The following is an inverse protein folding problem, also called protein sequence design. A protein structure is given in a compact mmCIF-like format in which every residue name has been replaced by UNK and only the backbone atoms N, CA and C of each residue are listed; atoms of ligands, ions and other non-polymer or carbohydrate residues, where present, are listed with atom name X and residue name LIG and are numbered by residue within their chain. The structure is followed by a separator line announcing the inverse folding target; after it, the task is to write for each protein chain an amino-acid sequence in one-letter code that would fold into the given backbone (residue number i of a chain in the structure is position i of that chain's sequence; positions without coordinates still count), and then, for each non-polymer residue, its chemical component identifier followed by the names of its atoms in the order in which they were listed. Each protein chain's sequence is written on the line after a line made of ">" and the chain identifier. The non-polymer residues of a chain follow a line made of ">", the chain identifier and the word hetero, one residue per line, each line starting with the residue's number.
data_IF_475511468043
#
_entry.id   IF_475511468043
#
_cell.length_a   1.000
_cell.length_b   1.000
_cell.length_c   1.000
_cell.angle_alpha   90.00
_cell.angle_beta   90.00
_cell.angle_gamma   90.00
#
_symmetry.space_group_name_H-M   'P 1'
#
loop_
_entity.id
_entity.type
_entity.pdbx_description
1 polymer ?
#
# COMPACT_ATOMS: atom_id res chain seq x y z
N UNK A 1 7.10 17.70 -40.04
CA UNK A 1 7.64 15.91 -39.34
C UNK A 1 6.97 15.90 -37.59
N UNK A 2 5.77 15.00 -37.59
CA UNK A 2 4.94 15.88 -36.47
C UNK A 2 5.87 14.32 -35.71
N UNK A 3 5.95 15.06 -34.43
CA UNK A 3 6.60 14.39 -32.96
C UNK A 3 5.31 13.06 -32.78
N UNK A 4 5.53 12.07 -32.54
CA UNK A 4 5.00 10.72 -32.01
C UNK A 4 5.14 10.81 -30.25
N UNK A 5 4.55 11.28 -29.83
CA UNK A 5 4.88 11.40 -27.98
C UNK A 5 4.18 10.08 -27.36
N UNK A 6 5.40 9.66 -26.74
CA UNK A 6 5.23 7.97 -26.36
C UNK A 6 4.69 8.03 -25.20
N UNK A 7 3.23 7.87 -25.22
CA UNK A 7 2.43 7.79 -23.98
C UNK A 7 2.37 6.46 -23.07
N UNK A 8 3.59 6.58 -22.27
CA UNK A 8 3.73 5.74 -20.87
C UNK A 8 2.56 5.54 -19.79
N UNK A 9 1.79 4.96 -20.32
CA UNK A 9 0.60 4.88 -19.32
C UNK A 9 1.32 5.01 -17.57
N UNK A 10 1.35 5.85 -16.97
CA UNK A 10 0.46 6.01 -15.67
C UNK A 10 -0.27 7.28 -15.05
N UNK A 11 -0.33 8.06 -15.91
CA UNK A 11 -1.36 9.33 -15.84
C UNK A 11 -2.39 9.53 -16.55
N UNK A 12 -3.62 9.04 -15.53
CA UNK A 12 -5.30 9.24 -15.93
C UNK A 12 -5.61 10.42 -15.94
N UNK A 13 -5.15 10.83 -17.35
CA UNK A 13 -5.89 12.16 -18.35
C UNK A 13 -7.38 11.50 -18.06
N UNK A 14 -7.83 12.69 -17.75
CA UNK A 14 -9.82 12.69 -17.52
C UNK A 14 -10.09 11.42 -18.20
N UNK A 15 -10.73 10.06 -17.75
CA UNK A 15 -11.77 9.92 -18.54
C UNK A 15 -13.09 10.34 -18.64
N UNK A 16 -13.29 10.55 -19.74
CA UNK A 16 -15.44 10.71 -20.52
C UNK A 16 -15.58 10.18 -19.18
N UNK A 17 -17.14 10.85 -18.88
CA UNK A 17 -17.52 10.27 -17.82
C UNK A 17 -18.58 8.69 -18.48
N UNK A 18 -18.03 7.98 -19.44
CA UNK A 18 -18.65 6.94 -20.02
C UNK A 18 -18.31 5.98 -19.88
N UNK A 19 -17.33 5.13 -19.06
CA UNK A 19 -17.52 3.71 -18.53
C UNK A 19 -18.08 3.61 -17.56
N UNK A 20 -18.69 3.11 -17.28
CA UNK A 20 -19.37 2.23 -15.88
C UNK A 20 -20.17 1.27 -16.74
N UNK A 21 -19.27 -0.12 -16.00
CA UNK A 21 -19.21 -0.91 -16.15
C UNK A 21 -18.31 -2.49 -17.60
N UNK A 22 -17.29 -2.05 -17.55
CA UNK A 22 -16.61 -2.89 -17.86
C UNK A 22 -16.10 -3.67 -16.51
N UNK A 23 -16.48 -5.03 -16.82
CA UNK A 23 -16.04 -6.48 -15.79
C UNK A 23 -15.54 -7.24 -17.13
N UNK A 24 -13.79 -7.15 -16.91
CA UNK A 24 -13.26 -8.58 -17.84
C UNK A 24 -13.81 -9.33 -17.27
N UNK A 25 -14.77 -10.38 -17.64
CA UNK A 25 -14.76 -11.60 -17.52
C UNK A 25 -14.18 -12.74 -18.90
N UNK A 26 -13.02 -12.80 -18.32
CA UNK A 26 -12.11 -13.10 -19.32
C UNK A 26 -12.46 -15.23 -19.06
N UNK A 27 -13.54 -15.43 -19.77
CA UNK A 27 -13.79 -17.02 -19.63
C UNK A 27 -13.19 -18.24 -20.50
N UNK A 28 -11.86 -17.51 -20.70
CA UNK A 28 -11.08 -18.50 -21.64
C UNK A 28 -9.92 -18.99 -20.91
N UNK A 29 -9.57 -20.28 -20.62
CA UNK A 29 -8.39 -20.39 -20.65
C UNK A 29 -7.07 -20.49 -21.82
N UNK A 30 -7.29 -18.82 -22.07
CA UNK A 30 -6.15 -19.31 -23.33
C UNK A 30 -5.06 -19.50 -22.81
N UNK A 31 -4.33 -20.77 -22.93
CA UNK A 31 -3.12 -21.55 -22.84
C UNK A 31 -1.55 -20.27 -23.58
N UNK A 32 -1.14 -20.11 -22.96
CA UNK A 32 0.16 -19.24 -22.87
C UNK A 32 0.84 -19.81 -24.40
N UNK A 33 1.11 -20.53 -24.35
CA UNK A 33 1.68 -21.92 -25.11
C UNK A 33 1.02 -21.56 -26.81
N UNK A 34 -0.33 -21.27 -26.62
CA UNK A 34 -0.96 -20.68 -27.96
C UNK A 34 -1.21 -19.58 -28.87
N UNK A 35 -0.32 -18.60 -27.82
CA UNK A 35 0.10 -17.01 -27.99
C UNK A 35 1.11 -17.46 -28.87
N UNK A 36 1.10 -17.15 -30.42
CA UNK A 36 2.57 -16.93 -31.07
C UNK A 36 3.23 -15.80 -31.02
N UNK A 37 2.39 -14.75 -30.72
CA UNK A 37 3.81 -13.59 -30.31
C UNK A 37 3.96 -12.91 -29.11
N UNK A 38 5.22 -13.01 -29.07
CA UNK A 38 5.93 -12.69 -27.96
C UNK A 38 5.23 -11.25 -27.19
N UNK A 39 4.82 -10.49 -27.96
CA UNK A 39 4.41 -9.23 -27.44
C UNK A 39 2.98 -9.59 -26.75
N UNK A 40 2.03 -10.15 -27.46
CA UNK A 40 1.09 -10.79 -27.00
C UNK A 40 0.73 -11.65 -25.68
N UNK A 41 2.06 -12.38 -25.98
CA UNK A 41 2.28 -13.37 -24.54
C UNK A 41 2.33 -12.21 -23.07
N UNK A 42 3.82 -11.39 -23.64
CA UNK A 42 3.53 -10.53 -22.66
C UNK A 42 2.70 -9.68 -22.32
N UNK A 43 1.86 -8.74 -22.78
CA UNK A 43 0.64 -8.41 -22.71
C UNK A 43 -0.39 -9.27 -21.76
N UNK A 44 -0.74 -10.58 -22.21
CA UNK A 44 -1.24 -11.47 -21.32
C UNK A 44 -0.90 -11.34 -19.68
N UNK A 45 0.20 -11.84 -20.06
CA UNK A 45 0.88 -12.08 -18.71
C UNK A 45 0.99 -11.06 -17.56
N UNK A 46 1.12 -9.61 -18.28
CA UNK A 46 0.81 -8.37 -17.23
C UNK A 46 -0.92 -8.63 -17.08
N UNK A 47 -1.49 -8.66 -18.10
CA UNK A 47 -2.86 -8.92 -16.91
C UNK A 47 -3.03 -9.89 -15.87
N UNK A 48 -2.92 -10.80 -16.40
CA UNK A 48 -2.76 -11.32 -14.78
C UNK A 48 -2.11 -11.37 -13.54
N UNK A 49 -0.67 -10.88 -13.76
CA UNK A 49 -0.62 -9.98 -12.82
C UNK A 49 -1.18 -8.88 -12.27
N UNK A 50 -1.88 -8.04 -12.91
CA UNK A 50 -2.96 -7.31 -12.70
C UNK A 50 -4.07 -7.38 -11.65
N UNK A 51 -4.72 -8.75 -12.78
CA UNK A 51 -5.84 -9.57 -12.13
C UNK A 51 -5.43 -10.01 -10.40
N UNK A 52 -4.48 -10.52 -10.24
CA UNK A 52 -4.14 -11.19 -9.53
C UNK A 52 -3.40 -10.25 -8.16
N UNK A 53 -2.74 -8.85 -8.57
CA UNK A 53 -2.92 -7.90 -7.72
C UNK A 53 -3.94 -7.63 -7.07
N UNK A 54 -5.16 -7.51 -7.74
CA UNK A 54 -6.45 -6.58 -8.16
C UNK A 54 -7.06 -7.38 -6.63
N UNK A 55 -7.07 -8.43 -6.93
CA UNK A 55 -7.92 -9.94 -5.93
C UNK A 55 -7.07 -9.75 -5.03
N UNK A 56 -5.92 -9.31 -4.71
CA UNK A 56 -5.21 -10.07 -3.48
C UNK A 56 -4.43 -11.78 -3.44
N UNK A 57 -4.56 -11.83 -5.03
CA UNK A 57 -4.24 -13.22 -4.89
C UNK A 57 -2.80 -13.29 -5.35
N UNK A 58 -2.12 -12.89 -3.98
CA UNK A 58 -0.77 -13.05 -4.46
C UNK A 58 -0.05 -14.33 -4.41
N UNK A 59 -0.42 -15.51 -4.37
CA UNK A 59 -0.15 -16.98 -4.94
C UNK A 59 0.02 -17.20 -6.21
N UNK A 60 -1.22 -16.47 -7.40
CA UNK A 60 -1.35 -16.42 -8.69
C UNK A 60 -0.31 -15.25 -9.13
N UNK A 61 0.81 -14.82 -8.57
CA UNK A 61 1.31 -13.60 -9.34
C UNK A 61 2.93 -14.66 -9.65
N UNK A 62 3.18 -15.72 -9.02
CA UNK A 62 4.48 -15.84 -9.06
C UNK A 62 4.79 -16.72 -9.91
N UNK A 63 3.73 -17.59 -10.69
CA UNK A 63 4.31 -18.37 -12.16
C UNK A 63 3.96 -17.20 -13.24
N UNK A 64 3.33 -15.88 -13.09
CA UNK A 64 2.67 -14.74 -13.96
C UNK A 64 4.52 -14.15 -14.58
N UNK A 65 5.06 -13.97 -13.09
CA UNK A 65 6.03 -13.12 -13.21
C UNK A 65 7.66 -13.94 -13.24
N UNK A 66 7.60 -14.94 -13.24
CA UNK A 66 8.63 -15.47 -13.88
C UNK A 66 8.70 -16.27 -15.10
N UNK A 67 7.47 -16.12 -15.64
CA UNK A 67 7.16 -16.04 -17.01
C UNK A 67 7.47 -14.85 -17.78
N UNK A 68 7.38 -13.45 -17.06
CA UNK A 68 7.29 -12.36 -17.79
C UNK A 68 9.08 -12.03 -17.60
N UNK A 69 9.61 -12.30 -16.54
CA UNK A 69 11.39 -12.71 -16.13
C UNK A 69 11.84 -13.02 -17.65
N UNK A 70 11.92 -14.35 -17.67
CA UNK A 70 12.32 -15.08 -18.85
C UNK A 70 11.92 -14.76 -20.07
N UNK A 71 10.56 -13.90 -20.34
CA UNK A 71 10.40 -13.67 -21.74
C UNK A 71 11.07 -12.00 -21.86
N UNK A 72 11.15 -11.55 -21.01
CA UNK A 72 11.93 -10.17 -21.21
C UNK A 72 13.39 -10.36 -21.34
N UNK A 73 13.81 -11.37 -20.07
CA UNK A 73 15.56 -11.33 -20.69
C UNK A 73 15.54 -12.31 -21.70
N UNK A 74 14.76 -12.81 -22.65
CA UNK A 74 14.98 -13.58 -24.14
C UNK A 74 14.49 -13.13 -25.59
N UNK A 75 13.92 -11.56 -25.16
CA UNK A 75 13.61 -11.04 -26.45
C UNK A 75 14.21 -9.62 -25.96
N UNK A 76 15.08 -9.21 -26.50
CA UNK A 76 15.81 -7.91 -26.90
C UNK A 76 14.96 -6.62 -27.02
N UNK A 77 13.74 -6.79 -28.25
CA UNK A 77 12.66 -5.98 -28.12
C UNK A 77 12.12 -5.40 -26.43
N UNK A 78 12.35 -6.29 -25.93
CA UNK A 78 11.56 -6.22 -24.57
C UNK A 78 12.20 -5.60 -23.71
N UNK A 79 13.56 -5.86 -23.75
CA UNK A 79 14.44 -4.96 -23.18
C UNK A 79 14.50 -3.73 -23.00
N UNK A 80 13.79 -2.78 -22.45
CA UNK A 80 13.34 -1.87 -21.92
C UNK A 80 13.17 -1.15 -20.61
N UNK A 81 13.72 -0.45 -20.07
CA UNK A 81 13.46 0.31 -18.89
C UNK A 81 12.19 -0.34 -18.04
N UNK A 82 10.90 0.37 -18.94
CA UNK A 82 9.60 0.19 -18.46
C UNK A 82 9.09 -1.21 -18.21
N UNK A 83 9.75 -2.10 -19.28
CA UNK A 83 9.61 -3.65 -19.37
C UNK A 83 9.59 -4.34 -17.97
N UNK A 84 11.65 -3.51 -17.78
CA UNK A 84 11.85 -4.21 -16.88
C UNK A 84 11.72 -3.95 -15.23
N UNK A 85 11.28 -2.43 -15.41
CA UNK A 85 11.09 -1.97 -13.99
C UNK A 85 9.43 -2.69 -13.84
N UNK A 86 8.38 -2.64 -14.71
CA UNK A 86 7.32 -3.32 -14.38
C UNK A 86 7.51 -4.70 -13.64
N UNK A 87 8.02 -5.67 -14.06
CA UNK A 87 8.24 -6.50 -13.55
C UNK A 87 8.60 -7.07 -12.65
N UNK A 88 9.69 -6.26 -11.76
CA UNK A 88 10.75 -6.12 -11.03
C UNK A 88 9.40 -5.30 -9.85
N UNK A 89 8.82 -4.80 -10.02
CA UNK A 89 8.10 -3.86 -9.50
C UNK A 89 7.05 -4.58 -8.54
N UNK A 90 6.23 -5.57 -9.40
CA UNK A 90 5.54 -6.77 -9.03
C UNK A 90 6.23 -7.84 -8.13
N UNK A 91 7.21 -8.01 -8.72
CA UNK A 91 7.95 -8.87 -7.79
C UNK A 91 8.62 -9.21 -6.73
N UNK A 92 8.98 -7.57 -6.46
CA UNK A 92 8.91 -6.85 -5.22
C UNK A 92 7.83 -7.24 -4.17
N UNK A 93 7.09 -6.65 -4.98
CA UNK A 93 5.20 -6.50 -3.97
C UNK A 93 4.69 -7.89 -3.64
N UNK A 94 5.04 -9.15 -4.27
CA UNK A 94 5.27 -10.19 -4.20
C UNK A 94 5.79 -10.63 -3.07
N UNK A 95 7.02 -10.66 -3.22
CA UNK A 95 8.37 -11.21 -2.22
C UNK A 95 7.76 -10.27 -0.59
N UNK A 96 8.15 -9.20 -0.62
CA UNK A 96 7.30 -8.15 0.27
C UNK A 96 6.07 -8.73 0.92
N UNK A 97 5.16 -9.35 0.31
CA UNK A 97 3.86 -9.71 1.07
C UNK A 97 4.19 -11.57 1.37
N UNK A 98 4.91 -12.37 0.68
CA UNK A 98 5.93 -13.13 1.39
C UNK A 98 6.42 -13.08 2.70
N UNK A 99 6.54 -12.15 2.55
CA UNK A 99 7.77 -12.09 4.02
C UNK A 99 9.36 -12.49 3.50
N UNK A 100 9.61 -12.72 2.16
CA UNK A 100 11.11 -12.52 1.68
C UNK A 100 11.73 -11.59 1.22
N UNK A 101 12.09 -10.60 2.51
CA UNK A 101 12.97 -9.45 2.63
C UNK A 101 13.98 -9.60 1.56
N UNK A 102 14.82 -10.58 1.81
CA UNK A 102 16.35 -10.57 1.72
C UNK A 102 16.17 -10.80 0.05
N UNK A 103 15.57 -11.02 -0.20
CA UNK A 103 15.42 -11.40 -1.86
C UNK A 103 14.54 -10.29 -2.63
N UNK A 104 13.65 -9.63 -1.53
CA UNK A 104 13.36 -8.41 -2.56
C UNK A 104 14.50 -7.50 -2.08
N UNK A 105 15.38 -7.23 -1.45
CA UNK A 105 16.08 -6.15 -1.24
C UNK A 105 17.35 -5.88 -2.36
N UNK A 106 17.71 -7.50 -3.20
CA UNK A 106 18.62 -6.94 -4.10
C UNK A 106 17.67 -6.22 -5.85
N UNK A 107 16.43 -6.71 -5.58
CA UNK A 107 15.52 -6.47 -6.76
C UNK A 107 15.23 -4.91 -6.47
N UNK A 108 15.05 -4.77 -5.30
CA UNK A 108 14.96 -3.39 -4.78
C UNK A 108 16.02 -2.35 -5.37
N UNK A 109 17.14 -2.73 -4.95
CA UNK A 109 18.44 -1.90 -5.50
C UNK A 109 18.32 -1.95 -6.52
N UNK A 110 18.63 -3.19 -7.88
CA UNK A 110 18.48 -3.27 -8.93
C UNK A 110 17.16 -2.56 -9.73
N UNK A 111 16.19 -2.06 -9.12
CA UNK A 111 14.96 -1.37 -9.42
C UNK A 111 15.43 0.05 -9.45
N UNK A 112 16.01 0.27 -8.25
CA UNK A 112 16.00 2.09 -7.76
C UNK A 112 17.70 2.27 -8.30
N UNK A 113 18.33 1.62 -9.48
CA UNK A 113 19.70 1.89 -10.22
C UNK A 113 19.06 2.12 -11.78
N UNK A 114 17.59 1.37 -11.93
CA UNK A 114 17.46 1.72 -13.09
C UNK A 114 16.19 3.13 -13.26
N UNK A 115 15.56 3.40 -12.08
CA UNK A 115 14.39 4.41 -12.21
C UNK A 115 15.40 5.94 -12.20
N UNK A 116 14.12 6.70 -12.47
CA UNK A 116 14.44 8.02 -12.26
C UNK A 116 13.54 9.20 -11.96
N UNK A 117 13.04 10.42 -11.10
CA UNK A 117 12.26 10.77 -10.00
C UNK A 117 11.82 11.89 -11.87
N UNK A 118 12.69 11.95 -13.33
CA UNK A 118 12.12 12.85 -14.17
C UNK A 118 11.17 11.89 -14.95
N UNK A 119 11.62 10.83 -14.78
CA UNK A 119 10.36 9.30 -15.49
C UNK A 119 9.26 9.15 -14.65
N UNK A 120 9.26 9.63 -13.61
CA UNK A 120 8.33 9.24 -12.84
C UNK A 120 8.38 7.45 -12.32
N UNK A 121 8.94 7.19 -12.75
CA UNK A 121 8.71 5.70 -12.69
C UNK A 121 9.78 5.49 -10.82
N UNK A 122 10.40 6.27 -10.61
CA UNK A 122 11.30 6.25 -9.03
C UNK A 122 10.51 6.00 -8.08
N UNK A 123 9.06 6.91 -8.33
CA UNK A 123 8.23 6.94 -7.01
C UNK A 123 7.74 5.65 -6.72
N UNK A 124 7.26 5.42 -7.95
CA UNK A 124 6.94 3.33 -7.33
C UNK A 124 7.98 2.73 -6.91
N UNK A 125 9.37 2.71 -7.54
CA UNK A 125 10.05 2.29 -6.54
C UNK A 125 10.34 2.57 -5.27
N UNK A 126 10.29 3.87 -4.57
CA UNK A 126 10.02 4.45 -3.35
C UNK A 126 9.27 4.05 -2.62
N UNK A 127 8.42 3.69 -3.48
CA UNK A 127 7.19 3.13 -2.59
C UNK A 127 7.39 1.64 -1.93
N UNK A 128 8.05 0.98 -2.68
CA UNK A 128 8.43 -0.85 -2.53
C UNK A 128 9.85 -0.54 -1.46
N UNK A 129 10.41 0.48 -1.14
CA UNK A 129 11.38 0.32 -0.10
C UNK A 129 11.13 1.36 0.80
N UNK A 130 10.22 2.00 1.10
CA UNK A 130 9.10 2.20 1.91
C UNK A 130 8.46 1.24 2.77
N UNK A 131 7.55 0.31 1.69
CA UNK A 131 7.38 -1.06 2.86
C UNK A 131 7.87 -1.40 2.98
N UNK A 132 9.20 -2.13 2.44
CA UNK A 132 9.95 -2.92 2.84
C UNK A 132 10.66 -2.08 4.21
N UNK A 133 10.89 -1.44 4.87
CA UNK A 133 11.49 -0.97 5.97
C UNK A 133 10.35 -0.62 6.84
N UNK A 134 9.49 -0.20 6.65
CA UNK A 134 7.90 0.11 7.08
C UNK A 134 7.68 -1.65 7.82
N UNK A 135 7.38 -2.91 7.16
CA UNK A 135 7.24 -3.82 7.52
C UNK A 135 8.12 -4.04 8.26
N UNK A 136 9.63 -4.32 8.44
CA UNK A 136 10.75 -4.69 9.42
C UNK A 136 10.71 -3.69 10.39
N UNK A 137 10.29 -2.53 10.65
CA UNK A 137 9.82 -1.57 11.56
C UNK A 137 11.18 -0.82 11.67
N UNK A 138 12.14 -0.44 10.56
CA UNK A 138 13.32 0.30 10.17
C UNK A 138 12.60 1.20 9.61
N UNK A 139 12.46 2.19 10.81
CA UNK A 139 11.42 3.56 10.79
C UNK A 139 12.13 4.45 10.49
N UNK A 140 13.86 4.93 10.54
CA UNK A 140 14.90 5.50 10.54
C UNK A 140 15.06 5.73 8.43
N UNK A 141 14.97 4.27 8.10
CA UNK A 141 15.25 4.22 6.76
C UNK A 141 14.26 4.13 6.04
N UNK A 142 13.03 4.03 6.54
CA UNK A 142 11.78 4.27 5.87
C UNK A 142 11.06 6.16 5.80
N UNK A 143 11.81 6.42 6.95
CA UNK A 143 11.63 8.23 7.16
C UNK A 143 13.00 9.01 5.85
N UNK A 144 14.06 8.02 5.76
CA UNK A 144 14.98 8.52 4.69
C UNK A 144 14.49 8.55 3.42
N UNK A 145 13.75 7.01 3.03
CA UNK A 145 12.87 7.20 1.63
C UNK A 145 12.09 8.28 1.43
N UNK A 146 10.86 8.67 2.94
CA UNK A 146 10.09 9.88 2.48
C UNK A 146 10.85 11.18 2.30
N UNK A 147 12.08 11.44 3.14
CA UNK A 147 13.01 12.59 2.64
C UNK A 147 13.36 12.37 1.31
N UNK A 148 13.73 11.55 0.43
CA UNK A 148 14.43 11.29 -0.76
C UNK A 148 13.07 11.75 -1.33
N UNK A 149 12.09 11.34 -1.23
CA UNK A 149 10.75 11.69 -2.29
C UNK A 149 9.92 12.82 -2.28
N UNK A 150 9.88 13.82 -1.48
CA UNK A 150 9.53 14.77 -0.67
C UNK A 150 10.40 16.01 -1.93
N UNK A 151 12.12 15.55 -1.19
CA UNK A 151 13.14 16.97 -1.67
C UNK A 151 13.60 16.58 -3.37
N UNK A 152 12.18 15.80 -4.14
CA UNK A 152 12.59 15.95 -5.12
C UNK A 152 11.46 16.92 -5.72
N UNK A 153 12.30 17.69 -6.89
CA UNK A 153 11.52 18.83 -7.85
C UNK A 153 10.28 18.26 -8.55
N UNK A 154 10.43 16.40 -8.97
CA UNK A 154 9.67 16.18 -9.31
C UNK A 154 8.01 15.80 -8.98
N UNK A 155 7.97 15.87 -7.36
CA UNK A 155 7.32 15.28 -6.32
C UNK A 155 6.10 16.45 -6.24
N UNK A 156 6.06 17.75 -6.30
CA UNK A 156 4.99 18.60 -6.94
C UNK A 156 4.32 18.80 -8.13
N UNK A 157 5.25 17.60 -9.13
CA UNK A 157 4.36 17.41 -10.29
C UNK A 157 3.86 15.91 -10.76
N UNK A 158 3.63 15.53 -9.35
CA UNK A 158 2.53 14.21 -9.12
C UNK A 158 1.31 14.68 -8.87
N UNK A 159 0.08 13.55 -9.16
CA UNK A 159 -1.08 13.60 -9.18
C UNK A 159 -1.25 14.04 -8.18
N UNK A 160 -2.50 14.55 -7.07
CA UNK A 160 -2.79 14.91 -6.15
C UNK A 160 -2.91 13.89 -5.19
N UNK A 161 -3.49 12.97 -5.94
CA UNK A 161 -3.41 11.70 -5.01
C UNK A 161 -2.15 10.92 -4.79
N UNK A 162 -1.02 10.76 -5.20
CA UNK A 162 0.29 10.31 -5.04
C UNK A 162 0.53 11.02 -4.69
N UNK A 163 0.82 12.92 -4.40
CA UNK A 163 1.05 13.41 -2.90
C UNK A 163 0.38 12.97 -1.56
N UNK A 164 -0.76 12.71 -1.61
CA UNK A 164 -1.59 12.39 -0.73
C UNK A 164 -1.58 11.14 -0.16
N UNK A 165 -0.91 9.93 -1.06
CA UNK A 165 -0.82 8.56 -0.67
C UNK A 165 1.13 8.98 0.07
N UNK A 166 1.73 9.91 -0.33
CA UNK A 166 3.10 9.94 0.28
C UNK A 166 3.05 10.54 2.01
N UNK A 167 2.24 11.59 1.45
CA UNK A 167 1.95 12.40 3.02
C UNK A 167 0.93 11.05 3.94
N UNK A 168 0.22 10.58 3.44
CA UNK A 168 -0.30 9.37 4.49
C UNK A 168 0.82 8.15 5.14
N UNK A 169 1.77 7.99 3.81
CA UNK A 169 2.86 7.57 4.57
C UNK A 169 3.99 7.63 5.63
N UNK A 170 3.64 9.34 5.88
CA UNK A 170 4.78 9.75 6.38
C UNK A 170 3.63 10.39 7.62
N UNK A 171 2.49 10.30 7.65
CA UNK A 171 1.97 10.09 8.81
C UNK A 171 1.62 8.91 9.28
N UNK A 172 1.68 7.50 9.04
CA UNK A 172 1.87 6.96 9.73
C UNK A 172 3.19 6.54 10.31
N UNK A 173 4.27 6.94 10.06
CA UNK A 173 5.59 6.43 10.70
C UNK A 173 5.33 7.97 12.04
N UNK A 174 4.88 8.86 11.20
CA UNK A 174 4.81 10.16 12.69
C UNK A 174 3.76 9.31 13.90
N UNK A 175 2.57 9.01 13.35
CA UNK A 175 2.11 7.95 14.25
C UNK A 175 2.52 6.59 15.16
N UNK A 176 3.45 5.82 14.52
CA UNK A 176 4.48 4.75 15.43
C UNK A 176 5.18 5.27 16.59
N UNK A 177 5.93 6.74 15.53
CA UNK A 177 7.03 7.00 16.68
C UNK A 177 6.35 7.84 18.04
N UNK A 178 4.96 8.54 17.67
CA UNK A 178 4.10 8.83 19.09
C UNK A 178 3.77 7.89 20.00
N UNK A 179 3.18 6.72 19.28
CA UNK A 179 2.68 5.47 20.31
C UNK A 179 4.06 4.93 20.90
N UNK A 180 5.04 5.25 20.27
CA UNK A 180 6.56 4.17 20.99
C UNK A 180 7.04 5.33 21.81
N UNK A 181 6.51 6.60 22.03
CA UNK A 181 6.94 7.52 23.00
C UNK A 181 8.07 8.23 22.64
N UNK A 182 9.14 7.85 21.15
CA UNK A 182 9.88 7.76 20.74
C UNK A 182 10.37 9.38 19.89
N UNK A 183 9.44 10.33 20.38
CA UNK A 183 9.40 11.64 19.34
C UNK A 183 10.65 12.44 18.81
N UNK A 184 11.87 12.00 19.92
CA UNK A 184 12.56 12.94 19.75
C UNK A 184 13.62 12.38 18.33
N UNK A 185 13.24 11.52 17.74
CA UNK A 185 13.99 10.27 17.24
C UNK A 185 14.36 10.82 15.66
N UNK A 186 13.18 11.35 14.71
CA UNK A 186 13.27 12.39 13.52
C UNK A 186 13.16 13.74 13.38
N UNK A 187 14.20 14.30 13.39
CA UNK A 187 13.77 15.96 13.13
C UNK A 187 12.91 16.39 12.04
N UNK A 188 13.00 15.42 11.28
CA UNK A 188 12.20 15.55 9.75
C UNK A 188 10.81 15.47 9.88
N UNK A 189 9.96 14.63 10.61
CA UNK A 189 9.22 13.96 10.83
C UNK A 189 9.16 14.80 11.57
N UNK A 190 9.37 15.45 12.98
CA UNK A 190 8.76 16.47 13.67
C UNK A 190 9.10 17.94 13.27
N UNK A 191 9.77 18.35 11.69
CA UNK A 191 9.55 19.48 10.78
C UNK A 191 8.13 19.32 10.27
N UNK A 192 7.71 18.74 9.25
CA UNK A 192 6.66 18.13 8.56
C UNK A 192 5.79 18.45 9.48
N UNK A 193 5.48 18.00 10.77
CA UNK A 193 4.15 17.27 11.40
C UNK A 193 4.34 18.27 12.56
N UNK A 194 5.26 19.46 12.82
CA UNK A 194 5.76 20.34 14.32
C UNK A 194 4.30 20.98 14.55
N UNK A 195 3.52 20.82 13.28
CA UNK A 195 1.72 21.12 13.37
C UNK A 195 0.70 20.54 13.07
N UNK A 196 1.40 18.87 13.30
CA UNK A 196 0.37 18.49 12.70
C UNK A 196 -0.81 18.16 13.10
N UNK A 197 -2.11 18.59 12.52
CA UNK A 197 -3.20 18.27 12.76
C UNK A 197 -4.20 17.43 12.31
N UNK A 198 -4.71 16.33 12.81
CA UNK A 198 -5.33 15.17 12.26
C UNK A 198 -6.34 16.17 11.06
N UNK A 199 -7.04 17.28 11.35
CA UNK A 199 -7.95 17.93 10.50
C UNK A 199 -7.07 18.22 9.28
N UNK A 200 -5.87 18.60 9.11
CA UNK A 200 -5.16 18.88 8.03
C UNK A 200 -4.80 18.09 7.03
N UNK A 201 -4.24 16.69 7.44
CA UNK A 201 -4.41 15.15 7.25
C UNK A 201 -5.90 14.76 6.23
N UNK A 202 -6.83 15.12 7.15
CA UNK A 202 -8.04 14.92 6.39
C UNK A 202 -8.55 15.91 5.26
N UNK A 203 -8.23 17.17 5.40
CA UNK A 203 -8.65 18.03 4.79
C UNK A 203 -7.65 18.30 3.49
N UNK A 204 -5.93 17.48 3.33
CA UNK A 204 -5.33 17.85 2.72
C UNK A 204 -5.67 16.46 1.54
N UNK A 205 -6.15 15.11 2.29
CA UNK A 205 -6.58 13.49 1.84
C UNK A 205 -8.01 13.51 1.53
N UNK A 206 -8.45 14.36 1.18
CA UNK A 206 -10.02 14.53 0.59
C UNK A 206 -10.07 13.50 0.04
N UNK A 207 -11.59 13.00 0.08
CA UNK A 207 -12.25 11.92 0.10
C UNK A 207 -11.94 11.36 -1.33
N UNK A 208 -11.23 10.33 -1.46
CA UNK A 208 -10.79 10.24 -3.05
C UNK A 208 -12.20 9.35 -3.39
N UNK A 209 -12.95 10.50 -4.31
CA UNK A 209 -14.65 9.90 -4.01
C UNK A 209 -14.67 8.79 -5.09
N UNK A 210 -13.40 8.07 -6.08
CA UNK A 210 -13.42 6.33 -6.48
C UNK A 210 -12.14 5.90 -6.55
N UNK A 211 -11.67 5.63 -4.76
CA UNK A 211 -10.53 5.23 -4.22
C UNK A 211 -10.63 3.45 -4.70
N UNK A 212 -9.83 3.15 -5.36
CA UNK A 212 -9.37 1.85 -5.98
C UNK A 212 -8.17 1.26 -5.24
N UNK A 213 -7.15 2.22 -4.63
CA UNK A 213 -6.48 1.80 -4.36
C UNK A 213 -5.50 2.02 -2.52
N UNK A 214 -6.95 2.11 -1.88
CA UNK A 214 -6.52 2.29 -0.46
C UNK A 214 -6.55 3.49 0.41
N UNK A 215 -6.58 4.35 -0.44
CA UNK A 215 -5.88 5.31 0.12
C UNK A 215 -6.84 6.37 1.12
N UNK A 216 -8.22 6.29 0.97
CA UNK A 216 -9.22 6.28 2.19
C UNK A 216 -9.12 5.57 3.19
N UNK A 217 -8.97 4.15 2.80
CA UNK A 217 -8.96 2.96 3.96
C UNK A 217 -7.64 3.61 5.31
N UNK A 218 -6.61 3.81 4.34
CA UNK A 218 -5.54 4.23 5.13
C UNK A 218 -5.95 5.52 6.06
N UNK A 219 -6.21 6.62 4.92
CA UNK A 219 -6.79 7.84 6.31
C UNK A 219 -7.97 7.65 7.06
N UNK A 220 -8.86 6.68 7.19
CA UNK A 220 -9.95 6.57 8.16
C UNK A 220 -9.10 5.02 8.75
N UNK A 221 -8.02 4.90 8.79
CA UNK A 221 -6.89 3.90 9.38
C UNK A 221 -6.24 4.90 10.39
N UNK A 222 -5.90 6.07 10.11
CA UNK A 222 -4.86 6.63 10.77
C UNK A 222 -5.72 7.48 11.66
N UNK A 223 -7.17 8.04 11.17
CA UNK A 223 -8.22 8.31 11.97
C UNK A 223 -8.38 7.65 13.43
N UNK A 224 -8.69 6.68 13.54
CA UNK A 224 -9.09 5.55 14.52
C UNK A 224 -7.60 5.53 15.43
N UNK A 225 -6.58 5.44 14.89
CA UNK A 225 -4.99 4.98 15.31
C UNK A 225 -4.69 6.54 16.45
N UNK A 226 -5.20 7.73 15.65
CA UNK A 226 -4.65 8.91 16.52
C UNK A 226 -5.53 8.95 17.54
N UNK A 227 -7.00 8.58 17.16
CA UNK A 227 -8.06 8.57 18.19
C UNK A 227 -7.73 8.13 19.87
N UNK A 228 -7.40 6.76 19.36
CA UNK A 228 -6.88 6.14 20.24
C UNK A 228 -5.33 6.35 20.77
N UNK A 229 -4.43 7.30 20.50
CA UNK A 229 -3.69 7.68 20.76
C UNK A 229 -4.27 8.88 21.89
N UNK A 230 -4.75 9.53 21.46
CA UNK A 230 -5.00 10.80 22.25
C UNK A 230 -6.18 10.80 23.22
N UNK A 231 -7.21 9.79 23.08
CA UNK A 231 -8.60 10.01 23.59
C UNK A 231 -8.24 8.97 24.53
N UNK A 232 -8.56 9.08 26.14
CA UNK A 232 -9.15 8.23 26.83
C UNK A 232 -10.65 8.17 26.21
N UNK A 233 -11.60 6.95 27.16
CA UNK A 233 -12.35 6.29 26.82
C UNK A 233 -13.34 7.69 26.63
N UNK A 234 -13.47 8.36 25.72
CA UNK A 234 -14.72 9.54 25.28
C UNK A 234 -15.63 9.14 24.30
N UNK A 235 -16.39 10.28 24.57
CA UNK A 235 -17.95 9.63 22.96
C UNK A 235 -16.81 9.79 22.03
N UNK A 236 -15.89 10.98 21.73
CA UNK A 236 -15.34 11.33 20.60
C UNK A 236 -14.93 9.72 20.10
N UNK A 237 -13.60 8.85 21.11
CA UNK A 237 -13.61 7.38 20.69
C UNK A 237 -14.43 6.66 20.30
N UNK A 238 -15.70 6.55 20.77
CA UNK A 238 -16.88 5.75 20.21
C UNK A 238 -17.66 6.19 19.07
N UNK A 239 -17.51 7.53 18.83
CA UNK A 239 -17.79 8.63 17.55
C UNK A 239 -17.46 8.34 16.16
N UNK A 240 -16.16 7.77 16.00
CA UNK A 240 -14.85 7.56 15.60
C UNK A 240 -14.89 6.33 15.37
N UNK A 241 -15.14 5.29 16.51
CA UNK A 241 -15.29 3.52 16.11
C UNK A 241 -16.52 3.69 15.29
N UNK A 242 -17.78 4.63 15.84
CA UNK A 242 -19.14 4.20 14.74
C UNK A 242 -18.52 4.59 13.35
N UNK A 243 -18.37 5.67 13.04
CA UNK A 243 -17.43 6.29 11.78
C UNK A 243 -16.53 5.05 11.08
N UNK A 244 -16.07 4.31 11.60
CA UNK A 244 -15.19 3.56 11.12
C UNK A 244 -15.92 2.15 10.56
N UNK A 245 -17.00 1.73 11.99
CA UNK A 245 -17.84 0.59 11.49
C UNK A 245 -18.75 1.10 9.87
N UNK A 246 -19.32 2.43 10.37
CA UNK A 246 -19.85 2.77 8.48
C UNK A 246 -18.91 2.39 7.62
N UNK A 247 -17.66 2.82 7.82
CA UNK A 247 -17.20 2.99 6.29
C UNK A 247 -16.63 1.01 6.34
N UNK A 248 -16.27 0.50 6.99
CA UNK A 248 -16.22 -1.04 7.08
C UNK A 248 -17.49 -1.66 6.14
N UNK A 249 -18.78 -1.47 5.94
CA UNK A 249 -20.15 -1.58 5.86
C UNK A 249 -20.31 -1.24 4.93
N UNK A 250 -19.62 -0.16 4.08
CA UNK A 250 -19.92 -0.11 2.80
C UNK A 250 -18.72 -0.15 2.03
N UNK A 251 -17.38 -0.06 2.48
CA UNK A 251 -16.49 -0.41 1.17
C UNK A 251 -15.27 -1.50 1.94
N UNK A 252 -15.56 -2.21 3.06
CA UNK A 252 -14.47 -3.24 3.56
C UNK A 252 -15.18 -4.54 3.78
N UNK A 253 -16.00 -4.70 3.52
CA UNK A 253 -17.13 -5.71 3.92
C UNK A 253 -17.05 -7.31 3.15
N UNK A 254 -16.89 -6.84 2.10
CA UNK A 254 -15.87 -7.59 0.48
C UNK A 254 -14.82 -7.16 -0.03
N UNK A 255 -14.19 -6.79 0.77
CA UNK A 255 -12.76 -6.11 0.41
C UNK A 255 -11.71 -7.46 0.14
N UNK A 256 -10.38 -7.38 -0.61
CA UNK A 256 -9.97 -8.62 -0.64
C UNK A 256 -8.74 -8.85 0.22
N UNK A 257 -8.18 -7.70 0.77
CA UNK A 257 -7.34 -8.06 2.07
C UNK A 257 -7.62 -7.98 2.95
N UNK A 258 -7.67 -9.59 3.43
CA UNK A 258 -8.28 -10.14 5.00
C UNK A 258 -7.77 -9.45 6.23
N UNK A 259 -6.51 -9.36 6.16
CA UNK A 259 -5.67 -8.97 6.89
C UNK A 259 -5.85 -7.29 7.50
N UNK A 260 -6.08 -6.71 6.01
CA UNK A 260 -6.50 -5.49 6.57
C UNK A 260 -8.00 -5.15 7.13
N UNK A 261 -8.22 -5.72 6.66
CA UNK A 261 -10.34 -5.62 7.40
C UNK A 261 -9.93 -6.60 8.20
N UNK A 262 -9.59 -7.19 8.86
CA UNK A 262 -9.52 -7.94 10.35
C UNK A 262 -8.89 -6.60 11.09
N UNK A 263 -8.00 -5.97 10.97
CA UNK A 263 -7.19 -5.34 12.20
C UNK A 263 -8.00 -4.06 12.12
N UNK A 264 -8.25 -3.43 11.02
CA UNK A 264 -9.57 -1.77 10.86
C UNK A 264 -10.52 -2.57 11.29
N UNK A 265 -11.47 -3.34 11.43
CA UNK A 265 -11.93 -3.87 12.14
C UNK A 265 -12.15 -4.30 13.84
N UNK A 266 -11.14 -4.68 14.08
CA UNK A 266 -10.53 -4.81 15.42
C UNK A 266 -9.95 -2.97 15.81
N UNK A 267 -9.81 -2.16 15.27
CA UNK A 267 -9.29 -1.36 15.40
C UNK A 267 -10.76 0.21 15.73
N UNK A 268 -11.60 -0.16 14.81
CA UNK A 268 -13.43 0.16 14.76
C UNK A 268 -13.92 -0.27 15.99
N UNK A 269 -13.14 -1.59 16.86
CA UNK A 269 -14.06 -1.96 18.15
C UNK A 269 -13.67 -1.80 18.82
N UNK A 270 -12.10 -1.31 19.21
CA UNK A 270 -11.42 -1.34 20.47
C UNK A 270 -11.74 -0.10 20.73
N UNK A 271 -12.08 1.23 20.04
CA UNK A 271 -12.46 1.94 20.04
C UNK A 271 -13.83 2.79 20.69
N UNK A 272 -14.63 1.43 20.61
CA UNK A 272 -15.91 1.77 21.41
C UNK A 272 -16.20 0.54 22.21
N UNK A 273 -15.23 -0.46 22.38
CA UNK A 273 -14.72 -0.61 23.95
C UNK A 273 -13.87 -0.54 25.39
N UNK A 274 -13.44 0.45 24.83
CA UNK A 274 -12.00 0.62 25.37
C UNK A 274 -11.94 0.03 27.13
N UNK A 275 -13.06 0.32 27.92
CA UNK A 275 -13.34 -0.01 29.22
C UNK A 275 -13.84 -1.07 29.56
N UNK A 276 -14.06 -2.31 28.43
CA UNK A 276 -14.76 -3.37 28.72
C UNK A 276 -13.64 -4.26 28.71
N UNK A 277 -12.72 -4.70 29.71
CA UNK A 277 -11.73 -5.55 29.39
C UNK A 277 -12.00 -7.11 29.34
N UNK A 278 -12.99 -7.87 29.15
CA UNK A 278 -13.06 -8.74 28.63
C UNK A 278 -13.30 -8.62 27.02
N UNK A 279 -14.13 -7.49 27.07
CA UNK A 279 -14.60 -7.49 24.85
C UNK A 279 -13.33 -7.21 24.81
N UNK A 280 -12.12 -6.47 25.11
CA UNK A 280 -11.00 -6.06 24.88
C UNK A 280 -9.76 -7.28 24.53
N UNK A 281 -9.97 -8.26 25.63
CA UNK A 281 -9.25 -9.70 25.61
C UNK A 281 -9.24 -10.53 24.53
N UNK A 282 -10.97 -10.54 24.14
CA UNK A 282 -11.69 -11.58 23.47
C UNK A 282 -11.37 -11.03 21.89
N UNK A 283 -10.93 -9.48 21.43
CA UNK A 283 -10.41 -8.91 20.53
C UNK A 283 -9.27 -9.13 20.25
N UNK A 284 -8.51 -8.92 20.94
CA UNK A 284 -7.27 -9.78 21.09
C UNK A 284 -6.81 -10.67 20.60
N UNK A 285 -7.66 -11.57 21.12
CA UNK A 285 -7.28 -13.29 20.99
C UNK A 285 -7.51 -13.51 19.12
N UNK A 286 -8.87 -12.89 19.00
CA UNK A 286 -9.45 -13.11 17.93
C UNK A 286 -8.47 -12.24 16.62
N UNK A 287 -7.77 -11.49 17.15
CA UNK A 287 -7.27 -10.75 16.00
C UNK A 287 -5.84 -11.31 15.78
N UNK A 288 -5.66 -11.76 17.07
CA UNK A 288 -3.62 -12.47 16.60
C UNK A 288 -4.13 -13.97 16.14
N UNK A 289 -5.19 -14.72 16.30
CA UNK A 289 -5.33 -15.65 15.72
C UNK A 289 -5.62 -15.49 14.23
N UNK A 290 -6.48 -14.93 13.92
CA UNK A 290 -6.82 -14.23 12.43
C UNK A 290 -5.03 -13.39 11.92
N UNK A 291 -4.39 -12.87 12.20
CA UNK A 291 -2.96 -12.48 12.24
C UNK A 291 -1.49 -13.98 12.05
N UNK A 292 -2.45 -15.04 12.74
CA UNK A 292 -1.46 -15.77 12.98
C UNK A 292 -0.99 -17.11 12.11
N UNK A 293 -1.72 -16.93 10.52
CA UNK A 293 -1.84 -18.18 9.86
C UNK A 293 0.17 -18.54 9.21
N UNK A 294 0.02 -19.95 9.03
CA UNK A 294 1.16 -20.69 8.98
C UNK A 294 2.43 -20.00 8.11
N UNK A 295 1.55 -19.20 6.93
CA UNK A 295 2.85 -18.50 6.00
C UNK A 295 2.84 -17.07 6.58
N UNK A 296 3.41 -16.76 6.62
CA UNK A 296 3.58 -14.43 6.74
C UNK A 296 2.92 -14.07 4.94
N UNK A 297 1.93 -13.88 4.72
CA UNK A 297 1.11 -12.81 3.82
C UNK A 297 0.62 -11.65 4.37
N UNK A 298 1.30 -10.62 4.34
CA UNK A 298 1.37 -9.06 4.07
C UNK A 298 0.26 -8.77 3.12
N UNK A 299 -1.10 -8.34 3.03
CA UNK A 299 -1.57 -7.84 2.10
C UNK A 299 -0.80 -6.33 1.61
N UNK A 300 -1.38 -6.22 -0.12
CA UNK A 300 -0.74 -4.86 -0.48
C UNK A 300 -1.31 -3.36 0.81
N UNK A 301 -2.05 -3.50 0.82
CA UNK A 301 -1.98 -2.39 2.07
C UNK A 301 -1.59 -2.42 3.63
N UNK A 302 -0.78 -3.41 4.10
CA UNK A 302 -0.08 -3.48 5.35
C UNK A 302 0.88 -3.19 5.20
N UNK A 303 1.31 -1.80 5.01
CA UNK A 303 2.25 -1.00 5.27
C UNK A 303 2.98 -1.39 6.43
N UNK A 304 2.45 -1.63 7.74
CA UNK A 304 3.25 -1.65 8.86
C UNK A 304 2.82 -3.46 9.08
N UNK A 305 3.55 -4.30 9.84
CA UNK A 305 3.47 -5.15 10.76
C UNK A 305 2.27 -4.96 11.82
N UNK A 306 0.98 -5.72 11.11
CA UNK A 306 -0.17 -5.22 11.97
C UNK A 306 -0.58 -6.30 13.61
N UNK A 307 -0.03 -7.18 13.17
CA UNK A 307 0.84 -8.01 14.60
C UNK A 307 1.55 -7.36 15.93
N UNK A 308 3.14 -6.53 14.99
CA UNK A 308 3.35 -6.15 16.17
C UNK A 308 2.81 -4.89 16.27
N UNK A 309 2.37 -4.00 15.27
CA UNK A 309 1.52 -2.69 16.09
C UNK A 309 0.72 -2.83 16.70
N UNK A 310 -0.06 -4.09 16.66
CA UNK A 310 -1.00 -4.65 18.14
C UNK A 310 -0.19 -4.84 19.13
N UNK A 311 0.24 -5.40 19.26
CA UNK A 311 0.85 -6.19 20.19
C UNK A 311 1.72 -4.53 21.06
N UNK A 312 2.45 -3.99 20.51
CA UNK A 312 3.59 -3.30 20.53
C UNK A 312 2.82 -1.71 21.46
N UNK A 313 1.38 -1.24 20.61
CA UNK A 313 1.55 -0.31 20.69
C UNK A 313 -0.15 0.03 20.71
N UNK A 314 -0.94 -0.77 20.60
CA UNK A 314 -2.42 -0.99 20.94
C UNK A 314 -3.34 -1.43 22.16
N UNK A 315 -2.69 -2.38 22.66
CA UNK A 315 -2.73 -3.75 23.36
C UNK A 315 -1.36 -3.55 24.75
N UNK A 316 -0.46 -2.67 24.48
CA UNK A 316 0.54 -2.66 25.63
C UNK A 316 0.16 -1.32 26.50
N UNK A 317 -0.70 -1.86 27.50
CA UNK A 317 -1.14 -1.25 28.98
C UNK A 317 -1.19 -2.28 30.24
#
# INVERSE_FOLDING_TARGET
>A
MQAVESVTKYTVAAMPSAVKGISFSWEGETKLNKIKSYLAQYNFLKLKVYQAHHHNAIGEMDEPLTQLEGLVASQITLQTNANELFWRVYRIRFLLSMGHFHAAESLLTDARNRSSFQAFDRFEVEEQWYVYHARRLELAEACEVIDSVLASPQYDRLHELDRNLWYTRAAYLYWYYCASGETESVPLLKKQFAQFNLEDLYQQTSAISKDKTGGNLHVMLLRGLFTLLHAEASDHAFDTGNTLVVYYQRYLKDYPEDRVVLFFKSVAKLLKRQEDAEKVARLDQKLLEGLSDSEVKYDFNEWLPFRKVWQDHLMAG
#
